data_IF_257845817686
#
_entry.id   IF_257845817686
#
_cell.length_a   1.000
_cell.length_b   1.000
_cell.length_c   1.000
_cell.angle_alpha   90.00
_cell.angle_beta   90.00
_cell.angle_gamma   90.00
#
_symmetry.space_group_name_H-M   'P 1'
#
loop_
_entity.id
_entity.type
_entity.pdbx_description
1 polymer ?
#
# COMPACT_ATOMS: atom_id res chain seq x y z
N UNK A 1 26.35 -26.43 -28.20
CA UNK A 1 25.79 -25.24 -28.88
C UNK A 1 26.56 -24.89 -30.00
N UNK A 2 25.55 -24.74 -31.27
CA UNK A 2 26.41 -24.09 -32.46
C UNK A 2 26.88 -22.93 -32.42
N UNK A 3 28.12 -22.43 -33.08
CA UNK A 3 27.94 -21.17 -32.82
C UNK A 3 27.34 -20.33 -33.40
N UNK A 4 26.31 -20.13 -34.03
CA UNK A 4 25.61 -19.82 -34.28
C UNK A 4 24.35 -19.40 -32.82
N UNK A 5 23.54 -20.38 -32.16
CA UNK A 5 23.10 -20.33 -30.31
C UNK A 5 23.77 -19.26 -29.65
N UNK A 6 25.12 -19.64 -29.61
CA UNK A 6 26.23 -18.65 -28.62
C UNK A 6 25.84 -17.19 -29.08
N UNK A 7 25.85 -16.84 -30.59
CA UNK A 7 25.91 -15.71 -30.87
C UNK A 7 24.60 -14.67 -31.23
N UNK A 8 23.71 -15.53 -30.82
CA UNK A 8 22.06 -15.36 -30.49
C UNK A 8 22.13 -15.26 -29.31
N UNK A 9 22.70 -16.41 -28.23
CA UNK A 9 22.58 -15.90 -26.63
C UNK A 9 23.59 -14.51 -26.16
N UNK A 10 24.52 -14.47 -26.75
CA UNK A 10 25.21 -13.27 -26.90
C UNK A 10 24.80 -12.15 -27.28
N UNK A 11 24.32 -11.97 -28.08
CA UNK A 11 23.21 -10.43 -28.76
C UNK A 11 21.86 -10.50 -27.77
N UNK A 12 20.99 -11.54 -27.04
CA UNK A 12 20.12 -11.56 -26.70
C UNK A 12 20.67 -10.95 -25.28
N UNK A 13 21.46 -11.65 -24.70
CA UNK A 13 22.10 -10.48 -23.72
C UNK A 13 22.25 -9.40 -23.58
N UNK A 14 22.96 -8.97 -24.58
CA UNK A 14 23.45 -7.43 -24.70
C UNK A 14 22.35 -6.47 -24.81
N UNK A 15 21.27 -7.27 -25.51
CA UNK A 15 19.70 -6.65 -25.21
C UNK A 15 18.91 -6.24 -24.21
N UNK A 16 19.21 -7.69 -23.55
CA UNK A 16 18.38 -7.49 -22.28
C UNK A 16 19.33 -7.09 -21.40
N UNK A 17 20.18 -6.41 -20.81
CA UNK A 17 20.94 -5.82 -20.48
C UNK A 17 21.01 -4.43 -20.13
N UNK A 18 20.59 -4.19 -22.07
CA UNK A 18 20.03 -2.02 -22.24
C UNK A 18 18.84 -2.51 -22.12
N UNK A 19 17.63 -3.14 -21.95
CA UNK A 19 16.34 -2.79 -21.62
C UNK A 19 16.22 -2.87 -19.94
N UNK A 20 17.30 -3.68 -19.39
CA UNK A 20 16.76 -3.56 -17.92
C UNK A 20 17.44 -2.27 -17.40
N UNK A 21 18.58 -1.68 -18.28
CA UNK A 21 18.89 -0.75 -17.83
C UNK A 21 18.06 0.67 -18.23
N UNK A 22 17.29 0.81 -19.30
CA UNK A 22 16.69 1.80 -19.84
C UNK A 22 15.63 1.62 -19.12
N UNK A 23 14.97 0.58 -18.59
CA UNK A 23 13.86 0.30 -17.22
C UNK A 23 14.33 0.94 -16.24
N UNK A 24 14.97 0.43 -15.46
CA UNK A 24 15.90 1.39 -14.01
C UNK A 24 16.10 2.85 -14.40
N UNK A 25 16.55 3.12 -15.07
CA UNK A 25 16.74 4.70 -15.65
C UNK A 25 14.97 5.45 -16.01
N UNK A 26 14.08 5.10 -16.50
CA UNK A 26 13.20 5.23 -17.08
C UNK A 26 12.07 5.23 -15.24
N UNK A 27 12.47 4.15 -14.54
CA UNK A 27 11.49 4.10 -12.95
C UNK A 27 12.74 4.98 -12.38
N UNK A 28 13.57 5.47 -12.37
CA UNK A 28 14.70 6.44 -11.56
C UNK A 28 14.01 8.31 -11.49
N UNK A 29 13.43 7.84 -12.61
CA UNK A 29 12.76 9.42 -13.38
C UNK A 29 11.53 9.37 -12.75
N UNK A 30 10.84 8.46 -12.33
CA UNK A 30 9.59 8.61 -11.67
C UNK A 30 9.66 9.77 -10.55
N UNK A 31 8.79 10.62 -10.18
CA UNK A 31 9.18 11.47 -9.13
C UNK A 31 8.47 10.68 -7.84
N UNK A 32 9.14 11.59 -6.50
CA UNK A 32 9.22 10.81 -5.22
C UNK A 32 7.28 11.11 -4.88
N UNK A 33 6.85 11.36 -6.07
CA UNK A 33 5.21 12.06 -5.68
C UNK A 33 4.65 10.57 -6.44
N UNK A 34 5.04 9.65 -7.11
CA UNK A 34 4.88 8.56 -7.95
C UNK A 34 4.75 7.20 -7.01
N UNK A 35 5.34 7.58 -5.87
CA UNK A 35 6.21 6.81 -4.65
C UNK A 35 4.81 6.16 -3.89
N UNK A 36 5.06 5.03 -3.43
CA UNK A 36 3.53 4.46 -2.67
C UNK A 36 4.03 4.52 -1.10
N UNK A 37 5.42 4.44 -1.02
CA UNK A 37 5.77 4.69 0.43
C UNK A 37 6.03 6.10 0.88
N UNK A 38 5.94 6.15 2.13
CA UNK A 38 5.88 7.64 2.43
C UNK A 38 6.94 8.43 2.29
N UNK A 39 6.68 10.21 2.52
CA UNK A 39 7.14 11.16 2.62
C UNK A 39 8.48 11.15 3.15
N UNK A 40 8.25 10.56 4.46
CA UNK A 40 9.57 10.22 4.99
C UNK A 40 10.26 8.91 5.21
N UNK A 41 10.07 8.58 3.89
CA UNK A 41 10.95 7.07 3.79
C UNK A 41 12.43 7.45 3.61
N UNK A 42 12.55 8.90 2.99
CA UNK A 42 13.97 9.26 2.53
C UNK A 42 14.44 8.21 1.51
N UNK A 43 13.58 7.79 0.45
CA UNK A 43 13.90 7.32 -0.80
C UNK A 43 13.38 8.18 -1.56
N UNK A 44 13.99 8.08 -2.94
CA UNK A 44 14.40 9.07 -3.65
C UNK A 44 13.51 8.54 -4.79
N UNK A 45 13.77 7.95 -5.02
CA UNK A 45 12.35 7.72 -6.57
C UNK A 45 11.73 5.78 -6.32
N UNK A 46 10.68 5.62 -7.41
CA UNK A 46 10.34 4.30 -7.68
C UNK A 46 11.25 3.17 -7.51
N UNK A 47 12.37 3.16 -8.54
CA UNK A 47 13.54 1.88 -8.20
C UNK A 47 14.00 1.89 -7.03
N UNK A 48 13.87 3.16 -6.22
CA UNK A 48 15.06 3.23 -5.03
C UNK A 48 13.55 2.26 -4.02
N UNK A 49 12.66 2.53 -3.94
CA UNK A 49 11.37 1.29 -3.23
C UNK A 49 11.43 0.61 -3.80
N UNK A 50 11.27 0.09 -5.19
CA UNK A 50 11.52 -1.48 -5.30
C UNK A 50 12.57 -1.80 -4.81
N UNK A 51 13.90 -1.86 -5.02
CA UNK A 51 15.16 -2.61 -4.25
C UNK A 51 15.24 -2.37 -2.96
N UNK A 52 14.16 -1.59 -1.94
CA UNK A 52 13.88 -2.03 -0.79
C UNK A 52 13.11 -3.21 -0.90
N UNK A 53 11.92 -2.87 -1.07
CA UNK A 53 10.82 -3.83 -1.01
C UNK A 53 11.53 -5.26 -1.75
N UNK A 54 11.82 -5.53 -2.58
CA UNK A 54 12.84 -6.90 -3.07
C UNK A 54 13.79 -7.27 -2.44
N UNK A 55 14.15 -6.37 -1.19
CA UNK A 55 15.57 -7.04 -0.45
C UNK A 55 15.31 -7.15 0.95
N UNK A 56 13.44 -7.14 1.50
CA UNK A 56 12.99 -7.30 2.19
C UNK A 56 11.75 -7.91 2.31
N UNK A 57 10.27 -7.34 2.53
CA UNK A 57 9.16 -7.53 2.04
C UNK A 57 8.41 -6.83 1.66
N UNK A 58 7.83 -7.60 0.84
CA UNK A 58 7.12 -6.75 -0.57
C UNK A 58 5.47 -5.61 0.35
N UNK A 59 5.53 -4.72 -0.09
CA UNK A 59 4.53 -3.65 0.56
C UNK A 59 2.53 -4.24 -0.25
N UNK A 60 2.01 -4.58 0.29
CA UNK A 60 0.72 -4.38 0.04
C UNK A 60 0.66 -3.91 -1.25
N UNK A 61 0.95 -2.61 -2.12
CA UNK A 61 1.19 -2.61 -3.20
C UNK A 61 1.63 -3.07 -3.95
N UNK A 62 2.50 -4.09 -4.06
CA UNK A 62 3.94 -4.62 -4.65
C UNK A 62 3.02 -4.99 -6.15
N UNK A 63 2.10 -5.44 -5.77
CA UNK A 63 1.26 -5.38 -7.35
C UNK A 63 1.36 -4.37 -8.06
N UNK A 64 1.24 -2.76 -7.76
CA UNK A 64 1.32 -1.81 -8.28
C UNK A 64 2.68 -1.47 -9.24
N UNK A 65 3.98 -1.93 -8.52
CA UNK A 65 5.13 -1.91 -9.05
C UNK A 65 5.52 -3.15 -10.24
N UNK A 66 5.01 -4.00 -9.84
CA UNK A 66 5.01 -5.06 -10.63
C UNK A 66 4.05 -4.71 -12.05
N UNK A 67 3.04 -4.51 -12.43
CA UNK A 67 2.06 -3.29 -13.05
C UNK A 67 3.30 -2.53 -13.89
N UNK A 68 3.59 -1.73 -13.29
CA UNK A 68 4.50 -0.66 -13.55
C UNK A 68 5.62 -0.92 -14.59
N UNK A 69 6.43 -2.18 -13.69
CA UNK A 69 7.66 -3.08 -14.60
C UNK A 69 7.05 -3.75 -15.72
N UNK A 70 5.87 -4.24 -15.39
CA UNK A 70 5.35 -5.00 -17.09
C UNK A 70 5.23 -3.69 -18.17
N UNK A 71 4.33 -3.08 -17.61
CA UNK A 71 4.20 -1.75 -18.55
C UNK A 71 5.31 -0.62 -19.68
N UNK A 72 6.34 -0.93 -18.50
CA UNK A 72 7.31 -0.44 -18.97
C UNK A 72 8.22 -1.38 -20.00
N UNK A 73 7.96 -2.33 -19.59
CA UNK A 73 8.93 -3.53 -20.56
C UNK A 73 8.30 -3.93 -21.40
N UNK A 74 7.24 -3.99 -21.40
CA UNK A 74 6.11 -4.55 -22.69
C UNK A 74 6.54 -3.22 -23.49
N UNK A 75 6.27 -2.02 -23.60
CA UNK A 75 6.61 -1.19 -24.42
C UNK A 75 7.79 -0.78 -24.71
N UNK A 76 8.80 -1.17 -24.02
CA UNK A 76 10.51 -1.17 -24.77
C UNK A 76 10.25 -2.25 -25.50
N UNK A 77 10.04 -3.81 -25.24
CA UNK A 77 9.69 -4.59 -26.66
C UNK A 77 8.86 -4.33 -27.56
N UNK A 78 8.30 -3.46 -27.57
CA UNK A 78 7.06 -3.16 -28.76
C UNK A 78 7.90 -2.21 -29.66
N UNK A 79 8.69 -1.48 -29.43
CA UNK A 79 9.54 -1.09 -30.11
C UNK A 79 10.46 -1.50 -30.98
N UNK A 80 11.07 -3.06 -30.63
CA UNK A 80 12.24 -3.74 -31.03
C UNK A 80 11.70 -4.13 -32.46
N UNK A 81 12.60 -4.39 -33.26
CA UNK A 81 12.38 -4.76 -34.69
C UNK A 81 12.39 -6.63 -34.52
N UNK A 82 11.71 -7.02 -35.25
CA UNK A 82 11.37 -8.66 -35.21
C UNK A 82 12.74 -9.43 -35.01
N UNK A 83 13.84 -8.97 -35.33
CA UNK A 83 14.86 -10.05 -35.00
C UNK A 83 15.30 -9.77 -34.15
N UNK A 84 15.37 -8.58 -33.53
CA UNK A 84 15.61 -8.10 -31.80
C UNK A 84 14.82 -9.28 -30.44
N UNK A 85 13.59 -9.04 -31.42
CA UNK A 85 12.69 -10.06 -30.70
C UNK A 85 12.49 -11.71 -30.45
N UNK A 86 13.10 -12.00 -31.55
CA UNK A 86 13.46 -13.21 -32.01
C UNK A 86 14.65 -13.64 -31.21
N UNK A 87 15.54 -12.71 -31.40
CA UNK A 87 16.89 -13.24 -29.94
C UNK A 87 16.59 -13.40 -28.85
N UNK A 88 15.65 -11.95 -28.31
CA UNK A 88 14.97 -12.32 -27.18
C UNK A 88 14.65 -13.49 -26.86
N UNK A 89 13.65 -14.08 -27.41
CA UNK A 89 12.54 -14.41 -27.30
C UNK A 89 13.65 -16.35 -27.75
N UNK A 90 14.15 -16.21 -28.28
CA UNK A 90 15.10 -17.82 -28.31
C UNK A 90 15.87 -18.34 -27.11
N UNK A 91 15.96 -16.80 -26.20
CA UNK A 91 16.52 -17.48 -25.13
C UNK A 91 15.53 -17.33 -23.51
N UNK A 92 14.27 -17.16 -23.84
CA UNK A 92 13.50 -18.15 -22.96
C UNK A 92 13.01 -19.48 -22.99
N UNK A 93 12.13 -19.70 -21.93
CA UNK A 93 12.04 -21.10 -22.38
C UNK A 93 11.00 -21.70 -23.14
N UNK A 94 9.91 -21.08 -23.43
CA UNK A 94 9.32 -21.47 -24.69
C UNK A 94 10.18 -21.70 -25.61
N UNK A 95 10.98 -20.31 -26.23
CA UNK A 95 11.88 -20.17 -27.42
C UNK A 95 13.10 -21.10 -27.56
N UNK A 96 13.92 -21.48 -26.52
CA UNK A 96 14.63 -22.54 -25.81
C UNK A 96 14.21 -23.85 -26.55
N UNK A 97 12.85 -24.65 -25.96
CA UNK A 97 12.42 -25.52 -26.66
C UNK A 97 11.88 -25.02 -27.92
N UNK A 98 11.09 -24.50 -28.21
CA UNK A 98 10.88 -24.38 -29.69
C UNK A 98 11.87 -24.13 -30.91
N UNK A 99 13.24 -23.72 -30.27
CA UNK A 99 15.02 -23.64 -30.95
C UNK A 99 15.14 -25.28 -30.80
N UNK A 100 15.45 -25.94 -30.09
CA UNK A 100 15.63 -27.42 -29.46
C UNK A 100 14.78 -28.21 -30.62
N UNK A 101 13.21 -28.33 -30.78
CA UNK A 101 12.53 -29.05 -31.67
C UNK A 101 12.79 -29.08 -33.46
N UNK A 102 12.74 -27.74 -33.17
CA UNK A 102 13.06 -27.36 -34.92
C UNK A 102 14.62 -27.36 -35.07
N UNK A 103 15.87 -28.15 -33.99
CA UNK A 103 16.78 -28.03 -34.66
C UNK A 103 17.25 -29.32 -35.95
N UNK A 104 16.61 -29.64 -36.41
CA UNK A 104 16.96 -30.67 -38.10
C UNK A 104 15.99 -30.09 -38.84
N UNK A 105 15.44 -29.08 -38.74
CA UNK A 105 14.73 -28.46 -40.41
C UNK A 105 15.79 -27.69 -40.98
N UNK A 106 15.87 -28.32 -42.08
CA UNK A 106 16.79 -28.01 -43.42
C UNK A 106 15.95 -26.46 -43.88
N UNK A 107 15.09 -26.34 -44.24
CA UNK A 107 14.47 -24.90 -45.10
C UNK A 107 14.16 -24.16 -44.17
N UNK A 108 14.81 -24.03 -42.73
CA UNK A 108 14.72 -22.60 -41.78
C UNK A 108 12.79 -22.58 -41.75
N UNK A 109 12.90 -21.87 -40.27
CA UNK A 109 11.15 -21.98 -40.24
C UNK A 109 10.99 -20.57 -40.79
N UNK A 110 9.93 -20.63 -41.66
CA UNK A 110 9.28 -18.90 -41.79
C UNK A 110 7.91 -18.75 -41.49
N UNK A 111 7.86 -17.85 -40.19
CA UNK A 111 7.17 -17.77 -39.12
C UNK A 111 7.66 -18.13 -38.07
N UNK A 112 8.19 -17.92 -37.20
CA UNK A 112 8.71 -18.06 -36.21
C UNK A 112 7.39 -17.54 -34.93
N UNK A 113 6.80 -17.82 -33.93
CA UNK A 113 5.67 -17.64 -33.28
C UNK A 113 6.28 -16.58 -31.72
N UNK A 114 7.13 -15.99 -32.30
CA UNK A 114 7.81 -15.22 -30.60
C UNK A 114 6.45 -14.75 -29.95
N UNK A 115 6.91 -15.16 -28.98
CA UNK A 115 5.27 -14.86 -27.80
C UNK A 115 6.09 -13.62 -27.00
N UNK A 116 6.39 -12.11 -27.03
CA UNK A 116 5.82 -11.11 -26.49
C UNK A 116 6.15 -11.29 -25.22
N UNK A 117 4.89 -11.62 -23.88
CA UNK A 117 4.82 -11.59 -22.92
C UNK A 117 5.68 -12.72 -22.41
N UNK A 118 6.49 -13.81 -22.73
CA UNK A 118 7.35 -14.62 -22.39
C UNK A 118 8.41 -13.96 -22.92
N UNK A 119 9.15 -12.67 -23.64
CA UNK A 119 10.61 -11.72 -23.38
C UNK A 119 10.16 -11.07 -22.23
N UNK A 120 9.26 -10.48 -21.74
CA UNK A 120 8.56 -9.47 -20.95
C UNK A 120 8.37 -10.18 -19.80
N UNK A 121 8.42 -11.21 -19.34
CA UNK A 121 8.27 -12.05 -17.75
C UNK A 121 10.19 -12.47 -17.60
N UNK A 122 10.40 -13.27 -18.69
CA UNK A 122 12.17 -12.73 -18.39
C UNK A 122 12.95 -11.95 -18.37
N UNK A 123 12.64 -10.81 -18.85
CA UNK A 123 13.15 -9.48 -18.61
C UNK A 123 13.04 -8.36 -17.32
N UNK A 124 11.49 -8.97 -16.84
CA UNK A 124 10.90 -8.72 -15.21
C UNK A 124 11.94 -9.25 -14.44
N UNK A 125 12.04 -11.01 -14.60
CA UNK A 125 13.25 -11.76 -13.82
C UNK A 125 14.70 -11.13 -13.58
N UNK A 126 14.68 -10.23 -14.87
CA UNK A 126 16.76 -9.58 -14.69
C UNK A 126 16.43 -8.25 -14.35
N UNK A 127 15.24 -7.60 -14.24
CA UNK A 127 15.59 -6.29 -13.79
C UNK A 127 15.28 -6.58 -11.99
N UNK A 128 13.80 -7.81 -11.54
CA UNK A 128 13.89 -8.06 -10.32
C UNK A 128 15.59 -8.01 -10.13
N UNK A 129 16.04 -8.94 -10.48
CA UNK A 129 17.10 -9.57 -10.21
C UNK A 129 18.30 -8.67 -9.65
N UNK A 130 18.22 -7.55 -10.67
CA UNK A 130 18.90 -6.33 -10.29
C UNK A 130 18.59 -5.26 -9.26
N UNK A 131 17.37 -5.60 -9.23
CA UNK A 131 16.74 -4.34 -7.59
C UNK A 131 17.14 -5.12 -6.71
N UNK A 132 17.20 -6.72 -6.67
CA UNK A 132 17.70 -7.51 -5.38
C UNK A 132 19.32 -7.03 -5.27
N UNK A 133 19.94 -6.70 -6.13
CA UNK A 133 21.48 -6.50 -6.33
C UNK A 133 21.79 -5.42 -6.00
N UNK A 134 21.11 -4.07 -5.99
CA UNK A 134 21.44 -2.41 -5.76
C UNK A 134 21.15 -2.36 -4.44
N UNK A 135 22.15 -1.34 -4.42
CA UNK A 135 22.79 -0.31 -3.23
C UNK A 135 22.79 0.87 -3.59
N UNK A 136 22.49 1.59 -2.37
CA UNK A 136 22.97 2.96 -1.99
C UNK A 136 23.03 3.16 -0.73
N UNK A 137 23.59 4.73 -0.28
CA UNK A 137 23.75 4.94 1.11
C UNK A 137 21.78 5.59 1.34
N UNK A 138 21.21 5.47 0.81
CA UNK A 138 19.55 5.48 1.41
C UNK A 138 19.11 4.35 1.69
N UNK A 139 19.16 3.47 0.84
CA UNK A 139 18.85 1.93 0.78
C UNK A 139 19.18 1.68 1.87
N UNK A 140 20.74 1.68 1.91
CA UNK A 140 21.13 1.15 3.29
C UNK A 140 20.72 2.09 4.57
N UNK A 141 20.51 3.13 4.82
CA UNK A 141 20.06 3.91 6.07
C UNK A 141 18.76 2.80 6.19
N UNK A 142 17.63 3.39 4.97
CA UNK A 142 16.31 2.72 5.11
C UNK A 142 16.35 1.10 5.53
N UNK A 143 16.97 0.29 5.24
CA UNK A 143 17.45 -1.39 5.50
C UNK A 143 18.13 -1.30 7.03
N UNK A 144 19.09 0.08 7.25
CA UNK A 144 18.83 -0.27 8.42
C UNK A 144 18.45 0.23 10.15
N UNK A 145 17.49 1.13 9.55
CA UNK A 145 16.30 1.82 10.35
C UNK A 145 15.25 0.52 10.71
N UNK A 146 15.92 -0.63 10.07
CA UNK A 146 14.94 -1.71 9.95
C UNK A 146 15.34 -2.69 10.67
N UNK A 147 16.79 -2.95 10.85
CA UNK A 147 17.80 -3.55 11.53
C UNK A 147 17.73 -3.35 13.51
N UNK A 148 18.08 -2.00 13.55
CA UNK A 148 18.28 -1.71 14.68
C UNK A 148 16.72 -0.85 14.99
N UNK A 149 15.81 -1.56 15.48
CA UNK A 149 14.79 -1.05 15.45
C UNK A 149 14.46 0.25 16.67
N UNK A 150 13.72 1.51 16.18
CA UNK A 150 13.60 2.35 16.80
C UNK A 150 14.72 2.86 18.03
N UNK A 151 16.09 2.84 18.30
CA UNK A 151 16.79 3.67 19.00
C UNK A 151 16.92 5.18 18.44
N UNK A 152 15.92 5.95 19.89
CA UNK A 152 15.81 7.29 19.64
C UNK A 152 16.90 7.79 19.45
N UNK A 153 16.99 8.69 18.23
CA UNK A 153 17.83 9.56 18.23
C UNK A 153 17.73 10.90 19.01
N UNK A 154 18.03 10.84 20.19
CA UNK A 154 18.21 11.73 20.82
C UNK A 154 18.68 13.24 20.10
N UNK A 155 17.58 14.10 20.20
CA UNK A 155 18.07 15.26 19.55
C UNK A 155 19.03 15.63 20.16
N UNK A 156 20.16 16.04 19.63
CA UNK A 156 21.33 17.05 20.64
C UNK A 156 21.25 18.12 20.56
N UNK A 157 20.00 18.45 21.54
CA UNK A 157 19.81 19.98 21.95
C UNK A 157 20.92 19.99 23.44
N UNK A 158 21.88 20.44 23.02
CA UNK A 158 22.52 21.33 23.92
C UNK A 158 22.06 22.58 24.06
N UNK A 159 21.57 23.11 25.12
CA UNK A 159 21.93 24.09 25.83
C UNK A 159 21.17 24.17 27.26
N UNK A 160 21.58 23.33 28.31
CA UNK A 160 21.71 24.33 29.89
C UNK A 160 20.65 24.96 30.61
N UNK A 161 20.89 24.19 31.28
CA UNK A 161 20.11 24.39 33.15
C UNK A 161 19.23 25.70 33.13
N UNK A 162 17.95 25.75 33.84
CA UNK A 162 17.68 25.97 34.85
C UNK A 162 16.63 24.89 35.89
N UNK A 163 17.12 25.19 37.02
CA UNK A 163 17.26 24.52 38.75
C UNK A 163 15.56 24.82 38.92
N UNK A 164 14.80 24.14 39.50
CA UNK A 164 14.31 24.04 41.07
C UNK A 164 12.92 24.19 41.41
N UNK A 165 12.36 23.58 42.51
CA UNK A 165 11.63 22.79 43.02
C UNK A 165 9.59 23.16 43.16
N UNK A 166 9.25 22.53 43.26
CA UNK A 166 7.66 22.49 43.51
C UNK A 166 6.70 20.71 43.09
N UNK A 167 7.13 20.07 44.47
CA UNK A 167 5.63 18.97 44.43
C UNK A 167 4.61 19.60 44.98
N UNK A 168 3.46 19.32 44.20
CA UNK A 168 2.10 19.15 44.48
C UNK A 168 0.84 18.44 43.87
N UNK A 169 0.87 17.19 44.32
CA UNK A 169 -0.40 16.62 43.70
C UNK A 169 -1.58 16.85 42.87
N UNK A 170 -1.95 16.32 42.21
CA UNK A 170 -3.03 16.15 41.42
C UNK A 170 -2.59 15.18 40.11
N UNK A 171 -3.83 14.60 40.76
CA UNK A 171 -4.94 13.73 39.76
C UNK A 171 -4.38 13.10 38.38
N UNK A 172 -4.21 11.88 38.00
CA UNK A 172 -4.16 11.17 36.75
C UNK A 172 -5.50 11.04 36.16
N UNK A 173 -5.54 12.47 35.93
CA UNK A 173 -6.77 12.16 34.44
C UNK A 173 -6.26 11.75 33.44
N UNK A 174 -6.88 10.77 33.10
CA UNK A 174 -6.40 9.62 31.82
C UNK A 174 -6.54 10.65 30.85
N UNK A 175 -6.15 11.93 30.44
CA UNK A 175 -6.49 12.99 29.23
C UNK A 175 -6.23 12.01 28.26
N UNK A 176 -7.45 10.63 27.59
CA UNK A 176 -7.90 10.23 26.74
C UNK A 176 -7.51 10.73 25.51
N UNK A 177 -6.34 11.54 24.88
CA UNK A 177 -6.09 12.38 23.87
C UNK A 177 -6.75 12.50 22.74
N UNK A 178 -7.80 12.63 22.32
CA UNK A 178 -8.06 12.74 21.29
C UNK A 178 -7.26 14.58 20.54
N UNK A 179 -6.62 14.16 20.27
CA UNK A 179 -5.85 15.28 19.63
C UNK A 179 -6.66 15.13 17.89
N UNK A 180 -7.68 16.19 17.67
CA UNK A 180 -8.50 16.28 16.46
C UNK A 180 -7.40 17.85 16.11
N UNK A 181 -6.16 16.62 15.50
CA UNK A 181 -4.98 17.81 15.23
C UNK A 181 -5.90 19.15 14.54
N UNK A 182 -5.14 20.03 14.81
CA UNK A 182 -6.08 21.42 14.13
C UNK A 182 -5.81 21.87 12.80
N UNK A 183 -5.58 20.59 11.68
CA UNK A 183 -5.62 20.18 11.01
C UNK A 183 -7.21 20.11 10.20
N UNK A 184 -7.91 19.07 10.89
CA UNK A 184 -9.26 18.78 10.17
C UNK A 184 -10.70 20.23 10.40
N UNK A 185 -10.87 21.28 9.24
CA UNK A 185 -11.76 22.31 9.27
C UNK A 185 -13.42 21.56 9.73
N UNK A 186 -14.15 22.17 10.57
CA UNK A 186 -15.35 21.48 10.91
C UNK A 186 -15.77 20.17 10.80
N UNK A 187 -15.19 18.88 12.13
CA UNK A 187 -15.37 17.68 11.75
C UNK A 187 -16.78 17.76 12.20
N UNK A 188 -17.00 16.74 11.49
CA UNK A 188 -18.56 15.77 11.77
C UNK A 188 -18.42 14.24 12.53
N UNK A 189 -19.39 14.77 13.71
CA UNK A 189 -18.63 13.28 14.68
C UNK A 189 -20.35 12.38 14.81
N UNK A 190 -19.34 11.33 13.82
CA UNK A 190 -20.66 10.58 13.76
C UNK A 190 -20.58 9.42 15.09
N UNK A 191 -21.45 9.58 16.27
CA UNK A 191 -21.71 8.73 17.37
C UNK A 191 -22.49 7.88 16.90
N UNK A 192 -22.11 6.20 17.46
CA UNK A 192 -22.72 5.10 17.61
C UNK A 192 -22.65 4.66 19.25
N UNK A 193 -23.52 4.82 19.48
CA UNK A 193 -23.71 4.72 21.47
C UNK A 193 -24.11 2.16 21.43
N UNK A 194 -23.24 2.17 22.52
CA UNK A 194 -23.99 0.97 23.19
C UNK A 194 -25.13 0.81 22.39
N UNK A 195 -25.97 1.33 22.93
CA UNK A 195 -27.58 0.66 22.75
C UNK A 195 -27.72 0.98 21.19
N UNK A 196 -27.45 1.49 20.31
CA UNK A 196 -27.33 0.82 18.82
C UNK A 196 -26.94 -0.60 18.43
N UNK A 197 -25.51 -0.61 19.16
CA UNK A 197 -24.77 -1.82 18.94
C UNK A 197 -25.32 -3.37 19.87
N UNK A 198 -26.20 -2.49 20.95
CA UNK A 198 -26.76 -3.95 21.63
C UNK A 198 -28.19 -4.06 21.02
N UNK A 199 -29.03 -3.06 20.28
CA UNK A 199 -30.17 -3.56 20.16
C UNK A 199 -29.67 -3.94 18.25
N UNK A 200 -28.77 -3.75 17.71
CA UNK A 200 -28.27 -4.48 16.35
C UNK A 200 -29.08 -2.83 15.22
N UNK A 201 -29.29 -2.07 15.89
CA UNK A 201 -29.89 -0.98 15.33
C UNK A 201 -29.30 -0.19 14.26
N UNK A 202 -28.90 -1.04 13.21
CA UNK A 202 -27.98 -0.04 12.09
C UNK A 202 -28.51 0.71 11.06
N UNK A 203 -30.10 0.59 10.83
CA UNK A 203 -30.84 1.88 10.05
C UNK A 203 -30.92 3.21 10.27
N UNK A 204 -30.77 3.27 11.86
CA UNK A 204 -30.88 4.76 12.31
C UNK A 204 -29.36 5.71 12.24
N UNK A 205 -28.17 4.49 11.98
CA UNK A 205 -27.14 4.79 11.89
C UNK A 205 -26.68 4.94 9.91
N UNK A 206 -27.65 4.23 9.63
CA UNK A 206 -27.57 4.27 7.93
C UNK A 206 -27.76 5.60 7.30
N UNK A 207 -29.21 5.66 7.97
CA UNK A 207 -29.97 7.25 7.67
C UNK A 207 -29.14 8.38 7.94
N UNK A 208 -28.14 8.32 8.77
CA UNK A 208 -27.21 9.70 8.76
C UNK A 208 -26.40 9.50 7.01
N UNK A 209 -25.65 7.90 7.45
CA UNK A 209 -24.80 7.77 6.24
C UNK A 209 -25.15 7.83 5.04
N UNK A 210 -26.08 7.28 4.76
CA UNK A 210 -26.74 7.73 3.27
C UNK A 210 -27.47 9.54 2.97
N UNK A 211 -27.55 10.06 3.88
CA UNK A 211 -27.77 11.42 3.54
C UNK A 211 -26.13 12.49 3.30
N UNK A 212 -25.04 11.27 3.49
CA UNK A 212 -23.69 12.19 3.13
C UNK A 212 -23.25 11.76 1.65
N UNK A 213 -24.40 10.89 1.24
CA UNK A 213 -23.91 10.50 -0.50
C UNK A 213 -25.33 10.85 -0.95
N UNK A 214 -25.58 12.17 -0.98
CA UNK A 214 -27.08 12.21 -2.26
C UNK A 214 -26.55 12.22 -3.72
N UNK A 215 -27.82 11.30 -4.21
CA UNK A 215 -27.57 11.28 -5.81
C UNK A 215 -27.43 12.32 -6.22
N UNK A 216 -28.59 13.68 -6.19
CA UNK A 216 -28.98 14.65 -6.71
C UNK A 216 -27.75 16.32 -6.04
N UNK A 217 -27.41 15.97 -5.54
CA UNK A 217 -25.86 17.00 -4.94
C UNK A 217 -24.82 16.81 -4.57
N UNK A 218 -24.05 16.38 -5.54
CA UNK A 218 -22.32 16.50 -5.45
C UNK A 218 -21.96 17.30 -4.88
N UNK A 219 -21.83 18.40 -4.91
CA UNK A 219 -21.29 19.25 -3.93
C UNK A 219 -21.39 18.77 -2.51
N UNK A 220 -22.92 18.28 -1.90
CA UNK A 220 -22.99 18.10 -0.40
C UNK A 220 -21.68 16.69 -0.01
N UNK A 221 -21.92 15.85 -1.13
CA UNK A 221 -21.19 14.63 -0.52
C UNK A 221 -19.24 15.82 -0.67
N UNK A 222 -18.73 16.06 -1.60
CA UNK A 222 -17.60 17.36 -1.55
C UNK A 222 -17.38 17.83 -0.50
N UNK A 223 -18.39 18.57 0.12
CA UNK A 223 -18.12 19.25 1.67
C UNK A 223 -17.84 18.12 2.94
N UNK A 224 -18.26 17.36 2.87
CA UNK A 224 -17.98 16.32 3.72
C UNK A 224 -17.23 15.53 3.61
N UNK A 225 -16.21 15.79 2.61
CA UNK A 225 -15.02 14.90 2.06
C UNK A 225 -13.81 14.93 3.34
N UNK A 226 -13.21 13.93 3.94
CA UNK A 226 -12.51 13.65 4.90
C UNK A 226 -12.96 14.53 6.64
N UNK A 227 -13.93 14.57 6.70
CA UNK A 227 -14.28 15.46 7.69
C UNK A 227 -14.95 14.69 8.54
N UNK A 228 -15.68 13.41 8.62
CA UNK A 228 -16.04 12.53 9.68
C UNK A 228 -15.17 11.50 10.44
N UNK A 229 -15.38 12.06 11.62
CA UNK A 229 -14.90 11.02 13.01
C UNK A 229 -16.09 10.00 13.54
N UNK A 230 -15.75 8.73 13.34
CA UNK A 230 -16.16 8.09 14.03
C UNK A 230 -15.88 8.21 15.61
N UNK A 231 -17.42 8.13 16.59
CA UNK A 231 -16.77 7.85 17.87
C UNK A 231 -17.87 7.32 18.40
N UNK A 232 -17.60 5.36 19.27
CA UNK A 232 -18.36 4.76 19.77
C UNK A 232 -18.04 5.08 20.94
N UNK A 233 -19.51 4.92 21.44
CA UNK A 233 -19.34 5.75 23.23
C UNK A 233 -20.17 4.36 23.89
N UNK A 234 -20.00 4.60 25.30
CA UNK A 234 -21.18 3.40 26.37
C UNK A 234 -19.70 2.54 26.33
N UNK A 235 -18.48 2.00 25.71
CA UNK A 235 -17.79 1.13 26.43
C UNK A 235 -16.27 1.86 27.14
N UNK A 236 -16.44 2.76 27.01
CA UNK A 236 -15.65 3.18 27.80
C UNK A 236 -15.07 2.67 28.97
N UNK A 237 -15.17 1.69 29.73
CA UNK A 237 -15.34 0.99 31.13
C UNK A 237 -15.02 -0.48 30.38
N UNK A 238 -15.08 -1.14 29.61
CA UNK A 238 -14.74 -2.53 28.78
C UNK A 238 -13.00 -2.13 28.51
N UNK A 239 -12.03 -3.39 28.94
CA UNK A 239 -10.72 -3.38 29.01
C UNK A 239 -10.19 -3.59 27.56
N UNK A 240 -11.30 -4.03 26.84
CA UNK A 240 -10.62 -4.36 25.45
C UNK A 240 -10.77 -2.80 24.26
N UNK A 241 -10.08 -3.46 23.25
CA UNK A 241 -10.37 -2.02 22.24
C UNK A 241 -11.41 -2.61 21.54
N UNK A 242 -12.11 -1.42 21.00
CA UNK A 242 -13.20 -1.58 20.34
C UNK A 242 -13.28 -2.80 19.20
N UNK A 243 -12.07 -2.82 18.66
CA UNK A 243 -12.08 -4.30 17.48
C UNK A 243 -11.65 -5.03 18.16
N UNK A 244 -11.60 -5.46 19.18
CA UNK A 244 -11.99 -7.03 19.81
C UNK A 244 -13.35 -7.04 20.37
N UNK A 245 -14.15 -6.13 20.67
CA UNK A 245 -15.26 -6.69 20.93
C UNK A 245 -16.42 -7.07 19.67
N UNK A 246 -16.63 -8.22 19.68
CA UNK A 246 -17.41 -9.01 19.04
C UNK A 246 -18.63 -7.75 17.70
N UNK A 247 -19.63 -7.38 19.21
CA UNK A 247 -20.99 -6.94 18.94
C UNK A 247 -20.48 -5.38 18.23
N UNK A 248 -19.52 -5.03 18.22
CA UNK A 248 -19.25 -3.56 17.92
C UNK A 248 -18.31 -3.80 16.18
N UNK A 249 -17.69 -4.87 16.23
CA UNK A 249 -17.04 -5.51 15.06
C UNK A 249 -18.51 -5.94 14.04
N UNK A 250 -19.41 -6.75 14.70
CA UNK A 250 -20.86 -6.98 13.90
C UNK A 250 -21.51 -6.07 13.20
N UNK A 251 -21.80 -4.99 14.24
CA UNK A 251 -22.63 -3.79 13.92
C UNK A 251 -21.57 -2.95 12.65
N UNK A 252 -20.31 -2.74 13.30
CA UNK A 252 -19.44 -1.74 11.49
C UNK A 252 -19.77 -2.99 10.17
N UNK A 253 -19.64 -4.16 10.40
CA UNK A 253 -19.35 -4.96 9.49
C UNK A 253 -20.99 -4.45 8.94
N UNK A 254 -21.87 -4.67 9.55
CA UNK A 254 -23.49 -4.34 9.23
C UNK A 254 -23.50 -3.12 8.29
N UNK A 255 -22.96 -2.08 8.76
CA UNK A 255 -23.28 -0.82 8.26
C UNK A 255 -22.21 -1.39 7.22
N UNK A 256 -21.23 -1.59 6.80
CA UNK A 256 -20.20 -1.95 5.54
C UNK A 256 -20.44 -2.26 4.42
N UNK A 257 -21.33 -3.35 5.19
CA UNK A 257 -22.17 -4.04 3.80
C UNK A 257 -23.09 -3.33 3.11
N UNK A 258 -23.57 -1.79 3.64
CA UNK A 258 -24.64 -1.54 3.18
C UNK A 258 -24.29 0.03 2.78
N UNK A 259 -22.98 0.56 2.99
CA UNK A 259 -22.10 1.83 3.12
C UNK A 259 -20.97 1.66 2.93
N UNK A 260 -20.22 1.72 1.98
CA UNK A 260 -18.79 0.80 2.00
C UNK A 260 -17.54 2.30 1.80
N UNK A 261 -18.44 3.16 1.91
CA UNK A 261 -17.37 4.80 1.72
C UNK A 261 -16.85 5.37 2.51
N UNK A 262 -16.65 4.52 3.71
CA UNK A 262 -15.48 5.33 4.68
C UNK A 262 -14.31 5.77 4.16
N UNK A 263 -13.59 5.57 3.56
CA UNK A 263 -12.41 6.33 3.15
C UNK A 263 -12.08 7.74 2.25
N UNK A 264 -13.40 7.92 1.74
CA UNK A 264 -14.06 9.16 1.51
C UNK A 264 -14.01 10.39 2.31
N UNK A 265 -15.04 9.82 3.53
CA UNK A 265 -15.47 10.47 4.15
C UNK A 265 -14.73 10.61 5.69
N UNK A 266 -14.05 9.57 5.90
CA UNK A 266 -13.43 9.78 7.11
C UNK A 266 -12.01 10.71 7.11
N UNK A 267 -12.25 11.73 8.32
CA UNK A 267 -10.64 12.27 8.11
C UNK A 267 -9.41 11.25 8.64
N UNK A 268 -8.28 11.97 8.06
CA UNK A 268 -6.64 11.14 8.18
C UNK A 268 -6.00 11.81 9.57
N UNK A 269 -6.71 12.31 10.13
CA UNK A 269 -6.31 13.52 11.82
C UNK A 269 -6.13 12.03 12.44
N UNK A 270 -7.62 11.56 12.86
CA UNK A 270 -7.98 10.58 13.88
C UNK A 270 -8.15 8.68 14.11
N UNK A 271 -7.93 8.04 14.60
CA UNK A 271 -8.32 6.75 14.57
C UNK A 271 -9.56 6.36 14.00
N UNK A 272 -10.10 6.79 12.82
CA UNK A 272 -11.60 6.24 12.83
C UNK A 272 -11.58 5.37 11.85
N UNK A 273 -9.92 5.50 10.97
CA UNK A 273 -10.02 4.51 9.43
C UNK A 273 -9.31 3.08 10.37
N UNK A 274 -8.37 3.40 11.28
CA UNK A 274 -7.91 2.37 11.68
C UNK A 274 -8.84 1.26 12.43
N UNK A 275 -10.09 1.77 13.42
CA UNK A 275 -11.07 1.21 14.03
C UNK A 275 -11.55 0.73 12.71
N UNK A 276 -12.10 0.68 12.14
CA UNK A 276 -13.10 0.66 11.25
C UNK A 276 -12.21 -0.82 10.18
N UNK A 277 -11.07 -0.58 9.79
CA UNK A 277 -10.34 -1.08 9.37
C UNK A 277 -9.88 -2.22 10.18
N UNK A 278 -9.66 -2.23 11.50
CA UNK A 278 -9.19 -3.55 12.22
C UNK A 278 -10.68 -4.39 12.53
N UNK A 279 -11.89 -3.67 12.46
CA UNK A 279 -13.08 -4.69 12.86
C UNK A 279 -13.72 -5.08 11.39
N UNK A 280 -13.24 -5.14 10.17
CA UNK A 280 -13.44 -5.18 9.23
C UNK A 280 -12.50 -6.16 8.58
N UNK A 281 -11.59 -5.87 8.56
CA UNK A 281 -10.26 -6.97 8.58
C UNK A 281 -9.93 -8.14 9.57
N UNK A 282 -11.23 -8.59 10.03
CA UNK A 282 -11.26 -9.38 11.17
C UNK A 282 -10.31 -9.69 11.78
N UNK A 283 -9.90 -8.87 12.20
CA UNK A 283 -8.30 -8.68 13.18
C UNK A 283 -8.64 -9.66 14.65
N UNK A 284 -8.10 -10.20 14.59
CA UNK A 284 -7.79 -11.53 16.18
C UNK A 284 -6.85 -10.97 17.13
N UNK A 285 -6.99 -10.58 18.57
CA UNK A 285 -6.33 -10.34 19.74
C UNK A 285 -5.61 -11.66 19.56
N UNK A 286 -4.28 -10.93 19.75
CA UNK A 286 -2.74 -12.57 20.04
C UNK A 286 -2.32 -12.52 21.49
N UNK A 287 -2.52 -11.04 21.47
CA UNK A 287 -2.08 -10.52 23.54
C UNK A 287 -2.58 -9.00 23.74
N UNK A 288 -2.90 -9.01 24.72
CA UNK A 288 -3.53 -7.42 25.51
C UNK A 288 -2.78 -6.33 24.86
N UNK A 289 -3.46 -5.53 23.92
CA UNK A 289 -2.84 -4.30 23.35
C UNK A 289 -2.13 -5.04 21.58
N UNK A 290 -2.24 -6.13 21.15
CA UNK A 290 -1.76 -6.49 20.31
C UNK A 290 -2.26 -7.45 19.38
N UNK A 291 -2.89 -6.71 18.08
CA UNK A 291 -3.82 -7.35 16.81
C UNK A 291 -2.83 -7.59 16.22
N UNK A 292 -3.56 -9.31 15.99
CA UNK A 292 -3.41 -9.38 14.62
C UNK A 292 -4.17 -9.19 13.47
N UNK A 293 -3.62 -8.73 12.54
CA UNK A 293 -4.14 -8.32 11.11
C UNK A 293 -4.24 -9.60 10.25
N UNK A 294 -5.09 -10.11 9.53
CA UNK A 294 -5.10 -10.85 8.88
C UNK A 294 -4.90 -10.24 6.86
N UNK A 295 -3.82 -9.95 6.64
CA UNK A 295 -3.20 -8.94 5.72
C UNK A 295 -3.95 -9.22 4.36
N UNK A 296 -4.50 -10.48 3.92
CA UNK A 296 -5.77 -10.74 3.22
C UNK A 296 -6.97 -9.86 3.54
N UNK A 297 -7.77 -10.14 5.14
CA UNK A 297 -8.95 -9.02 5.51
C UNK A 297 -8.53 -7.54 5.32
N UNK A 298 -7.24 -7.36 5.63
CA UNK A 298 -6.91 -5.57 5.05
C UNK A 298 -6.97 -5.80 3.74
N UNK A 299 -6.43 -6.24 3.07
CA UNK A 299 -6.32 -6.21 0.93
C UNK A 299 -7.83 -6.06 0.53
N UNK A 300 -8.36 -7.41 1.17
CA UNK A 300 -9.76 -6.92 0.72
C UNK A 300 -10.53 -5.56 1.22
N UNK A 301 -10.62 -4.99 2.46
CA UNK A 301 -11.03 -3.62 2.68
C UNK A 301 -10.67 -2.67 1.78
N UNK A 302 -9.41 -2.66 2.05
CA UNK A 302 -8.93 -1.41 0.99
C UNK A 302 -9.23 -1.51 -0.51
N UNK A 303 -9.43 -2.36 -1.20
CA UNK A 303 -9.83 -3.12 -2.13
C UNK A 303 -11.00 -2.47 -2.65
N UNK A 304 -11.94 -2.77 -1.76
CA UNK A 304 -13.66 -2.75 -1.54
C UNK A 304 -13.62 -0.86 -1.47
N UNK A 305 -12.70 -0.04 -0.24
CA UNK A 305 -13.24 1.10 -0.09
C UNK A 305 -12.17 2.11 -1.19
N UNK A 306 -11.43 1.48 -1.88
CA UNK A 306 -10.93 2.09 -3.23
C UNK A 306 -11.77 2.06 -4.45
N UNK A 307 -12.40 0.82 -4.58
CA UNK A 307 -13.92 0.57 -5.62
C UNK A 307 -15.15 2.06 -5.04
N UNK A 308 -15.05 2.12 -3.83
CA UNK A 308 -16.30 2.97 -3.57
C UNK A 308 -15.75 4.52 -3.25
N UNK A 309 -14.68 4.69 -3.44
CA UNK A 309 -14.25 6.13 -3.78
C UNK A 309 -14.19 6.41 -5.15
N UNK A 310 -13.55 5.65 -5.91
CA UNK A 310 -13.87 5.41 -7.55
C UNK A 310 -15.43 5.62 -8.14
N UNK A 311 -16.16 4.79 -7.40
CA UNK A 311 -17.73 4.73 -7.50
C UNK A 311 -17.90 6.77 -7.67
N UNK A 312 -17.54 7.15 -6.34
CA UNK A 312 -18.01 8.63 -5.61
C UNK A 312 -17.29 9.33 -6.86
N UNK A 313 -16.34 9.23 -7.45
CA UNK A 313 -15.77 10.39 -7.81
C UNK A 313 -16.26 9.92 -9.26
N UNK A 314 -16.19 9.03 -10.01
CA UNK A 314 -16.88 8.79 -11.10
C UNK A 314 -18.49 8.97 -11.62
N UNK A 315 -19.32 8.95 -10.32
CA UNK A 315 -21.05 9.08 -10.53
C UNK A 315 -20.88 10.96 -10.16
N UNK A 316 -20.26 11.53 -9.46
CA UNK A 316 -19.92 12.83 -9.13
C UNK A 316 -19.66 13.71 -10.06
N UNK A 317 -18.50 13.21 -10.93
CA UNK A 317 -17.69 14.12 -11.72
C UNK A 317 -16.52 14.72 -10.91
N UNK A 318 -15.81 13.77 -9.86
CA UNK A 318 -15.17 15.03 -9.37
C UNK A 318 -13.21 15.14 -9.55
N UNK A 319 -12.48 15.61 -9.48
CA UNK A 319 -11.30 15.62 -9.95
C UNK A 319 -10.54 14.40 -9.46
N UNK A 320 -10.50 13.70 -10.72
CA UNK A 320 -9.12 12.99 -10.30
C UNK A 320 -8.03 12.69 -9.76
N UNK A 321 -7.21 13.91 -9.76
CA UNK A 321 -5.83 14.57 -9.11
C UNK A 321 -6.13 14.04 -7.26
N UNK A 322 -7.61 14.33 -6.80
CA UNK A 322 -7.68 14.59 -5.52
C UNK A 322 -8.53 13.42 -5.06
N UNK A 323 -8.90 11.83 -5.95
CA UNK A 323 -8.74 10.61 -5.59
C UNK A 323 -7.37 10.46 -5.10
N UNK A 324 -6.46 10.53 -6.31
CA UNK A 324 -4.71 10.02 -6.06
C UNK A 324 -3.84 10.86 -4.07
N UNK A 325 -4.56 12.01 -4.17
CA UNK A 325 -3.85 12.72 -2.71
C UNK A 325 -5.20 11.70 -1.60
N UNK A 326 -6.38 11.50 -1.73
CA UNK A 326 -6.64 10.54 -1.13
C UNK A 326 -6.17 9.33 -0.84
N UNK A 327 -6.29 8.99 -1.86
CA UNK A 327 -5.59 6.84 -1.69
C UNK A 327 -4.28 7.04 -0.62
N UNK A 328 -3.38 8.12 -1.31
CA UNK A 328 -2.14 7.95 -1.16
C UNK A 328 -1.80 8.47 0.57
N UNK A 329 -2.94 9.70 1.37
CA UNK A 329 -3.11 9.73 2.52
C UNK A 329 -3.50 8.42 3.34
N UNK A 330 -4.86 7.67 2.83
CA UNK A 330 -5.32 6.14 3.71
C UNK A 330 -4.14 5.70 3.35
N UNK A 331 -3.19 5.26 2.53
CA UNK A 331 -2.50 3.95 2.82
C UNK A 331 -1.04 4.29 3.67
N UNK A 332 -0.78 5.70 3.65
CA UNK A 332 0.30 6.42 4.55
C UNK A 332 -0.19 5.64 6.16
N UNK A 333 -1.56 5.99 6.29
CA UNK A 333 -2.13 5.91 7.84
C UNK A 333 -2.03 4.67 8.32
N UNK A 334 -2.11 3.44 7.17
CA UNK A 334 -1.90 2.01 7.54
C UNK A 334 -1.04 1.26 7.44
N UNK A 335 0.00 1.40 6.95
CA UNK A 335 1.08 1.20 7.15
C UNK A 335 1.93 2.01 8.06
N UNK A 336 1.75 3.03 8.26
CA UNK A 336 1.98 3.46 9.86
C UNK A 336 1.33 2.84 11.12
N UNK A 337 0.51 1.75 10.98
CA UNK A 337 -0.10 1.57 12.32
C UNK A 337 -0.49 -0.04 12.45
N UNK A 338 0.51 -0.77 11.42
CA UNK A 338 0.58 -2.03 11.26
C UNK A 338 2.19 -2.26 12.49
N UNK A 339 1.57 -2.64 13.43
CA UNK A 339 2.47 -3.58 14.18
C UNK A 339 3.22 -5.09 13.62
N UNK A 340 4.56 -4.98 13.49
CA UNK A 340 4.58 -6.02 12.58
C UNK A 340 5.19 -6.98 14.60
N UNK A 341 4.50 -8.54 14.82
CA UNK A 341 4.66 -9.06 15.78
C UNK A 341 6.05 -9.87 15.57
N UNK A 342 7.20 -9.61 14.70
CA UNK A 342 8.42 -10.35 14.82
C UNK A 342 9.06 -8.94 14.98
N UNK A 343 8.99 -7.06 14.79
CA UNK A 343 8.97 -6.52 14.48
C UNK A 343 9.26 -5.72 16.12
N UNK A 344 7.94 -6.01 17.05
CA UNK A 344 7.87 -6.00 18.65
C UNK A 344 7.89 -6.53 19.74
N UNK A 345 8.75 -7.91 19.11
CA UNK A 345 9.15 -9.09 19.74
C UNK A 345 7.70 -10.05 20.39
N UNK A 346 7.42 -9.89 20.69
CA UNK A 346 6.04 -10.92 20.87
C UNK A 346 6.43 -12.13 20.34
N UNK A 347 7.41 -13.12 20.66
CA UNK A 347 7.36 -14.60 20.55
C UNK A 347 6.01 -15.43 20.64
N UNK A 348 5.57 -15.57 19.83
CA UNK A 348 4.17 -16.49 19.93
C UNK A 348 5.17 -17.60 20.51
N UNK A 349 4.87 -17.96 21.77
CA UNK A 349 5.06 -19.28 22.61
C UNK A 349 4.07 -20.74 22.39
#
# INVERSE_FOLDING_TARGET
MRIEQQIVAAWARQLSDKLIKDSIAALEQMDANEMLSGDDSGLKNVWEEICVQVQQEESIFWDAYLETMEGLLTGFVELLDRDARMALWAVTDEGSDYVDDHQADTDGVRDVPVSEDEIVSKLKDGLLSAAANYSNARITKFLARHEDGYDELEEDEDDEDLDDDGAEEQAETTKRFFDLRPAVADPVVFVITRQLIDDMDVESSLDFLRSLVPVERPEHAWAYKGRLSLMISGYDSDPRELYEISEVCHYLRALDAEWPFWLFFFNQADESIKVIAMCLASAIEVVPGAAHIDSEGLKHFLERGFAAVNYLFDTYGFPESENEVLSMGVTQILENSMIDPDRDGYSLG
#
